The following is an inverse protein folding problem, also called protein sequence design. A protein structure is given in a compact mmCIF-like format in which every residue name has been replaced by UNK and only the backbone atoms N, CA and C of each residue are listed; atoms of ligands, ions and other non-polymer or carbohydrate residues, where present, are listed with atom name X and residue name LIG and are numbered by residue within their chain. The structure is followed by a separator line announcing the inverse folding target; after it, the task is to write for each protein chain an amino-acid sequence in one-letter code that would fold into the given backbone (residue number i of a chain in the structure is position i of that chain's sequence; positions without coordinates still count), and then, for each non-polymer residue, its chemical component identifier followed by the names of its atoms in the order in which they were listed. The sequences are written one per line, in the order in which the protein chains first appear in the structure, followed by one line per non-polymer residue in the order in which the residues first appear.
data_IF_198636318162
#
_entry.id   IF_198636318162
#
_cell.length_a   1.000
_cell.length_b   1.000
_cell.length_c   1.000
_cell.angle_alpha   90.00
_cell.angle_beta   90.00
_cell.angle_gamma   90.00
#
_symmetry.space_group_name_H-M   'P 1'
#
loop_
_entity.id
_entity.type
_entity.pdbx_description
1 polymer ?
#
# COMPACT_ATOMS: atom_id res chain seq x y z
N UNK A 1 41.25 -0.46 31.61
CA UNK A 1 40.83 -1.00 30.26
C UNK A 1 39.85 -2.14 30.06
N UNK A 2 39.91 -3.07 31.05
CA UNK A 2 37.74 -3.72 30.92
C UNK A 2 37.22 -2.79 31.64
N UNK A 3 36.70 -2.33 32.49
CA UNK A 3 35.94 -1.21 32.63
C UNK A 3 35.55 -0.45 32.12
N UNK A 4 36.37 0.16 30.98
CA UNK A 4 36.50 1.05 29.95
C UNK A 4 35.22 0.68 28.19
N UNK A 5 36.04 -0.69 28.64
CA UNK A 5 35.37 -1.64 27.27
C UNK A 5 33.58 -2.17 27.65
N UNK A 6 33.55 -2.20 28.91
CA UNK A 6 32.18 -2.38 29.23
C UNK A 6 31.14 -1.49 29.07
N UNK A 7 31.97 0.01 29.38
CA UNK A 7 31.20 1.03 29.25
C UNK A 7 30.76 1.55 27.36
N UNK A 8 31.82 1.69 26.82
CA UNK A 8 31.45 1.51 25.88
C UNK A 8 30.10 0.48 25.02
N UNK A 9 30.23 -1.00 25.20
CA UNK A 9 29.81 -1.91 24.89
C UNK A 9 28.08 -1.64 25.40
N UNK A 10 27.99 -1.00 26.83
CA UNK A 10 26.59 -0.85 27.28
C UNK A 10 25.93 0.62 26.50
N UNK A 11 26.73 1.53 25.89
CA UNK A 11 26.55 2.37 24.88
C UNK A 11 26.24 2.76 23.66
N UNK A 12 26.63 1.68 22.87
CA UNK A 12 26.44 0.78 21.62
C UNK A 12 24.70 1.10 21.23
N UNK A 13 23.47 0.48 22.01
CA UNK A 13 22.28 0.55 21.47
C UNK A 13 21.75 1.50 21.31
N UNK A 14 22.08 2.61 22.41
CA UNK A 14 21.35 4.10 22.36
C UNK A 14 21.49 4.82 21.14
N UNK A 15 22.71 4.66 20.39
CA UNK A 15 22.87 4.65 18.69
C UNK A 15 22.04 3.97 17.73
N UNK A 16 21.46 2.99 17.81
CA UNK A 16 20.61 2.33 17.12
C UNK A 16 19.16 2.99 16.34
N UNK A 17 18.70 3.29 15.94
CA UNK A 17 17.57 3.70 15.18
C UNK A 17 17.07 2.27 14.42
N UNK A 18 16.72 1.93 15.36
CA UNK A 18 15.64 0.75 14.38
C UNK A 18 14.49 0.98 13.21
N UNK A 19 14.91 1.11 12.33
CA UNK A 19 13.79 0.94 11.50
C UNK A 19 13.36 2.99 11.58
N UNK A 20 14.46 3.73 10.23
CA UNK A 20 13.55 4.85 9.63
C UNK A 20 12.89 4.32 8.33
N UNK A 21 11.33 4.70 8.61
CA UNK A 21 10.33 4.59 7.49
C UNK A 21 10.13 5.40 6.68
N UNK A 22 11.29 5.23 5.76
CA UNK A 22 11.39 6.35 4.77
C UNK A 22 10.09 6.23 3.99
N UNK A 23 9.62 6.76 3.43
CA UNK A 23 8.82 6.90 2.68
C UNK A 23 8.84 7.07 1.30
N UNK A 24 10.19 7.95 0.62
CA UNK A 24 10.57 8.40 -0.55
C UNK A 24 11.81 7.36 -1.08
N UNK A 25 12.20 6.60 -0.12
CA UNK A 25 12.88 4.98 -0.57
C UNK A 25 11.99 3.86 -0.18
N UNK A 26 10.94 3.96 0.21
CA UNK A 26 9.95 2.62 -0.41
C UNK A 26 9.28 3.13 -1.40
N UNK A 27 8.88 4.31 -1.64
CA UNK A 27 8.48 4.58 -3.09
C UNK A 27 9.45 4.56 -4.17
N UNK A 28 10.31 5.24 -4.19
CA UNK A 28 11.36 4.93 -5.11
C UNK A 28 11.76 2.88 -5.25
N UNK A 29 11.63 2.54 -4.42
CA UNK A 29 11.69 1.18 -4.58
C UNK A 29 10.49 -0.03 -5.07
N UNK A 30 9.20 0.73 -4.83
CA UNK A 30 8.20 0.13 -5.53
C UNK A 30 7.65 0.57 -6.98
N UNK A 31 8.40 1.71 -7.20
CA UNK A 31 8.31 2.25 -8.61
C UNK A 31 9.59 1.41 -9.26
N UNK A 32 10.64 1.29 -8.96
CA UNK A 32 11.86 0.30 -9.29
C UNK A 32 11.13 -1.21 -9.58
N UNK A 33 10.78 -1.79 -9.19
CA UNK A 33 10.27 -3.19 -8.95
C UNK A 33 9.14 -3.05 -10.00
N UNK A 34 7.94 -2.23 -9.87
CA UNK A 34 7.24 -2.42 -11.21
C UNK A 34 7.34 -2.12 -12.35
N UNK A 35 8.29 -1.01 -12.15
CA UNK A 35 9.12 -0.98 -13.85
C UNK A 35 9.73 -2.15 -14.42
N UNK A 36 10.20 -3.13 -13.51
CA UNK A 36 11.03 -3.90 -13.76
C UNK A 36 10.50 -5.10 -13.90
N UNK A 37 9.45 -5.55 -13.10
CA UNK A 37 8.56 -6.63 -13.17
C UNK A 37 7.78 -6.69 -13.57
N UNK A 38 7.40 -5.88 -13.34
CA UNK A 38 5.43 -5.67 -13.69
C UNK A 38 5.00 -6.18 -15.22
N UNK A 39 4.29 -7.45 -15.55
CA UNK A 39 4.57 -7.77 -17.07
C UNK A 39 3.54 -6.57 -18.08
N UNK A 40 2.51 -5.93 -17.25
CA UNK A 40 1.83 -5.08 -18.25
C UNK A 40 2.32 -3.65 -18.19
N UNK A 41 3.97 -3.68 -17.57
CA UNK A 41 4.52 -1.99 -17.73
C UNK A 41 4.66 -1.46 -19.06
N UNK A 42 4.82 -1.87 -19.88
CA UNK A 42 5.20 -1.74 -21.22
C UNK A 42 3.66 -1.45 -22.17
N UNK A 43 2.57 -2.59 -21.74
CA UNK A 43 1.35 -1.78 -22.27
C UNK A 43 0.77 -0.60 -22.02
N UNK A 44 0.53 -0.38 -20.20
CA UNK A 44 0.34 0.50 -19.96
C UNK A 44 0.96 1.85 -20.04
N UNK A 45 1.93 1.70 -20.24
CA UNK A 45 3.17 3.08 -20.46
C UNK A 45 3.69 3.29 -21.81
N UNK A 46 2.51 3.96 -22.09
CA UNK A 46 2.66 4.47 -23.89
C UNK A 46 2.97 5.42 -24.04
N UNK A 47 3.97 5.62 -25.40
CA UNK A 47 4.46 6.86 -25.83
C UNK A 47 3.31 8.18 -25.56
N UNK A 48 2.06 7.75 -25.69
CA UNK A 48 1.33 8.94 -25.45
C UNK A 48 0.52 9.43 -24.42
N UNK A 49 1.04 8.80 -23.16
CA UNK A 49 0.54 9.13 -21.53
C UNK A 49 2.09 9.17 -20.92
N UNK A 50 3.36 8.65 -21.70
CA UNK A 50 4.76 8.66 -20.88
C UNK A 50 4.91 9.78 -19.74
N UNK A 51 4.97 10.97 -20.69
CA UNK A 51 5.35 12.50 -19.98
C UNK A 51 4.44 12.87 -18.76
N UNK A 52 2.76 12.22 -19.30
CA UNK A 52 1.97 12.58 -17.93
C UNK A 52 1.98 11.35 -16.78
N UNK A 53 2.57 10.18 -17.23
CA UNK A 53 3.02 9.37 -16.55
C UNK A 53 4.43 9.80 -15.40
N UNK A 54 4.81 9.93 -15.83
CA UNK A 54 6.36 10.72 -15.16
C UNK A 54 6.70 11.93 -14.54
N UNK A 55 5.35 13.13 -14.70
CA UNK A 55 5.19 14.44 -13.89
C UNK A 55 4.12 13.37 -13.06
N UNK A 56 3.30 12.65 -12.63
CA UNK A 56 2.70 11.96 -12.04
C UNK A 56 3.80 11.46 -10.60
N UNK A 57 4.78 10.48 -11.34
CA UNK A 57 5.46 9.94 -10.67
C UNK A 57 6.38 10.56 -9.78
N UNK A 58 7.03 11.49 -10.63
CA UNK A 58 7.50 12.72 -9.91
C UNK A 58 7.31 13.42 -9.14
N UNK A 59 5.82 14.05 -9.11
CA UNK A 59 4.85 14.51 -7.97
C UNK A 59 4.60 13.91 -6.60
N UNK A 60 4.59 12.68 -6.99
CA UNK A 60 4.57 11.39 -6.01
C UNK A 60 6.12 11.45 -5.30
N UNK A 61 7.05 11.31 -5.71
CA UNK A 61 8.08 11.36 -5.24
C UNK A 61 8.93 12.40 -4.31
N UNK A 62 8.16 13.26 -4.84
CA UNK A 62 8.55 14.40 -3.96
C UNK A 62 7.45 14.78 -2.72
N UNK A 63 6.23 14.41 -2.46
CA UNK A 63 5.22 14.12 -1.72
C UNK A 63 5.71 13.22 -0.54
N UNK A 64 6.54 12.00 -0.94
CA UNK A 64 6.91 10.94 0.25
C UNK A 64 8.10 11.37 0.30
N UNK A 65 8.95 13.13 0.47
CA UNK A 65 10.00 13.43 1.39
C UNK A 65 9.17 13.54 2.37
N UNK A 66 8.05 14.01 2.60
CA UNK A 66 7.30 14.09 4.06
C UNK A 66 6.57 13.27 4.71
N UNK A 67 5.71 12.47 3.63
CA UNK A 67 4.79 11.33 3.87
C UNK A 67 5.18 10.02 4.89
N UNK A 68 4.43 10.33 5.85
CA UNK A 68 4.63 8.95 6.97
C UNK A 68 3.75 8.08 7.52
N UNK A 69 3.81 6.64 7.78
CA UNK A 69 2.62 5.84 7.88
C UNK A 69 1.81 5.73 7.09
N UNK A 70 0.28 5.71 7.55
CA UNK A 70 -0.13 5.87 6.21
C UNK A 70 -0.97 6.17 5.31
N UNK A 71 -0.28 7.89 5.37
CA UNK A 71 0.07 8.63 4.32
C UNK A 71 1.06 8.04 2.88
N UNK A 72 1.93 7.18 3.55
CA UNK A 72 3.06 6.51 2.61
C UNK A 72 2.13 5.72 1.49
N UNK A 73 1.52 4.81 2.56
CA UNK A 73 0.62 3.53 1.96
C UNK A 73 -0.34 4.51 0.90
N UNK A 74 -0.97 5.50 1.15
CA UNK A 74 -2.12 6.15 0.53
C UNK A 74 -1.36 6.47 -0.74
N UNK A 75 -0.10 7.33 -0.72
CA UNK A 75 0.75 7.50 -1.96
C UNK A 75 0.83 6.52 -2.87
N UNK A 76 1.70 5.02 -2.43
CA UNK A 76 1.98 4.15 -2.88
C UNK A 76 0.40 3.27 -4.06
N UNK A 77 -0.48 3.81 -2.91
CA UNK A 77 -1.67 3.01 -3.73
C UNK A 77 -2.16 4.06 -4.92
N UNK A 78 -2.06 5.26 -4.81
CA UNK A 78 -2.71 6.10 -5.60
C UNK A 78 -1.38 5.60 -7.00
N UNK A 79 -0.13 5.59 -7.05
CA UNK A 79 0.50 5.66 -7.98
C UNK A 79 0.13 4.16 -8.46
N UNK A 80 -0.10 3.14 -7.81
CA UNK A 80 -0.49 1.68 -8.47
C UNK A 80 -2.10 1.70 -9.20
N UNK A 81 -2.63 2.61 -8.99
CA UNK A 81 -4.31 2.89 -9.01
C UNK A 81 -3.67 3.52 -11.05
N UNK A 82 -2.65 3.89 -11.22
CA UNK A 82 -3.03 4.64 -12.35
C UNK A 82 -2.25 3.30 -14.00
N UNK A 83 -2.57 1.83 -13.48
CA UNK A 83 -2.21 1.39 -13.85
C UNK A 83 -3.66 0.19 -14.35
N UNK A 84 -4.25 0.54 -13.15
CA UNK A 84 -6.29 0.63 -13.95
C UNK A 84 -6.23 -1.34 -13.27
N UNK A 85 -5.19 -1.81 -12.57
CA UNK A 85 -5.10 -3.49 -12.78
C UNK A 85 -5.57 -3.76 -10.93
N UNK A 86 -6.05 -4.84 -10.88
CA UNK A 86 -6.68 -5.19 -9.60
C UNK A 86 -6.11 -5.99 -8.83
N UNK A 87 -4.94 -6.70 -9.72
CA UNK A 87 -3.98 -7.65 -9.21
C UNK A 87 -2.61 -7.24 -8.80
N UNK A 88 -2.55 -5.80 -8.62
CA UNK A 88 -1.47 -4.91 -8.67
C UNK A 88 -1.51 -4.60 -6.93
N UNK A 89 -1.07 -5.42 -6.16
CA UNK A 89 -2.13 -4.22 -4.80
C UNK A 89 -0.06 -4.63 -3.75
N UNK A 90 -0.50 -3.95 -2.92
CA UNK A 90 0.40 -3.86 -1.52
C UNK A 90 0.17 -4.25 -0.71
N UNK A 91 0.17 -5.69 0.02
CA UNK A 91 0.24 -5.80 1.22
C UNK A 91 0.62 -4.94 2.70
N UNK A 92 0.08 -4.55 3.61
CA UNK A 92 0.71 -3.69 4.59
C UNK A 92 -0.15 -4.21 5.46
N UNK A 93 0.97 -4.47 6.75
CA UNK A 93 0.47 -4.83 8.08
C UNK A 93 0.38 -3.16 8.91
N UNK A 94 -0.11 -2.50 10.10
CA UNK A 94 -0.67 -1.75 10.18
C UNK A 94 0.09 -1.50 11.63
N UNK A 95 1.32 -2.11 11.97
CA UNK A 95 1.95 -2.29 13.31
C UNK A 95 2.36 -0.44 13.86
N UNK A 96 1.79 -0.87 14.86
CA UNK A 96 1.82 0.60 15.80
C UNK A 96 0.80 1.81 15.33
N UNK A 97 -0.27 1.59 14.26
CA UNK A 97 -1.19 2.18 14.10
C UNK A 97 -2.33 2.33 15.07
N UNK A 98 -2.97 3.51 15.70
CA UNK A 98 -4.10 3.33 16.58
C UNK A 98 -5.77 3.10 15.75
N UNK A 99 -6.79 2.18 16.58
CA UNK A 99 -8.00 2.35 16.00
C UNK A 99 -8.39 3.50 14.91
N UNK A 100 -8.48 4.84 16.00
CA UNK A 100 -8.94 5.91 15.00
C UNK A 100 -7.85 6.34 13.86
N UNK A 101 -6.42 6.26 13.74
CA UNK A 101 -5.75 6.37 12.25
C UNK A 101 -6.29 5.37 11.40
N UNK A 102 -6.58 4.32 11.66
CA UNK A 102 -7.15 3.02 10.85
C UNK A 102 -8.46 3.39 10.34
N UNK A 103 -9.79 3.68 11.04
CA UNK A 103 -10.62 4.00 11.03
C UNK A 103 -10.60 5.55 10.13
N UNK A 104 -9.96 6.98 10.44
CA UNK A 104 -9.80 8.00 9.85
C UNK A 104 -9.21 7.75 8.01
N UNK A 105 -8.64 6.42 7.82
CA UNK A 105 -8.05 6.00 6.74
C UNK A 105 -8.58 5.78 5.56
N UNK A 106 -9.54 4.53 5.95
CA UNK A 106 -10.90 4.12 5.35
C UNK A 106 -12.14 4.60 5.47
N UNK A 107 -12.11 6.27 5.96
CA UNK A 107 -13.40 6.99 6.07
C UNK A 107 -13.93 6.78 4.76
N UNK A 108 -13.13 7.66 3.78
CA UNK A 108 -13.24 8.18 2.26
C UNK A 108 -13.23 6.65 1.22
N UNK A 109 -13.18 5.61 1.79
CA UNK A 109 -13.00 4.16 0.73
C UNK A 109 -15.04 4.14 0.41
N UNK A 110 -14.62 3.49 -1.05
CA UNK A 110 -15.63 3.35 -1.21
C UNK A 110 -16.37 2.43 -1.02
N UNK A 111 -18.05 2.38 -0.48
CA UNK A 111 -18.86 1.67 0.23
C UNK A 111 -19.82 1.32 -0.23
N UNK A 112 -20.14 -0.13 -0.06
CA UNK A 112 -21.32 -0.96 -0.79
C UNK A 112 -22.54 -0.16 0.31
N UNK A 113 -23.93 -0.29 -0.60
CA UNK A 113 -24.79 -0.48 0.27
C UNK A 113 -25.49 -1.46 0.68
N UNK A 114 -24.77 -3.15 0.04
CA UNK A 114 -24.81 -4.40 0.53
C UNK A 114 -24.64 -4.24 1.92
N UNK A 115 -25.88 -4.57 3.18
CA UNK A 115 -24.85 -4.91 4.16
C UNK A 115 -25.26 -6.89 3.99
N UNK A 116 -25.22 -7.22 5.19
CA UNK A 116 -24.89 -8.97 5.34
C UNK A 116 -26.56 -9.68 4.80
N UNK A 117 -27.67 -8.90 5.30
CA UNK A 117 -28.67 -9.26 5.14
C UNK A 117 -29.33 -9.33 3.34
N UNK A 118 -29.06 -8.21 3.05
CA UNK A 118 -29.10 -7.79 1.60
C UNK A 118 -28.03 -9.22 1.13
N UNK A 119 -26.97 -9.19 1.21
CA UNK A 119 -26.38 -10.22 0.60
C UNK A 119 -26.98 -11.71 0.42
N UNK A 120 -27.35 -11.74 1.93
CA UNK A 120 -27.72 -13.59 2.35
C UNK A 120 -29.36 -13.63 1.21
N UNK A 121 -29.79 -12.38 1.28
CA UNK A 121 -31.17 -12.61 0.27
C UNK A 121 -31.10 -12.48 -0.76
N UNK A 122 -29.68 -12.01 -1.68
CA UNK A 122 -29.63 -12.35 -2.73
C UNK A 122 -28.96 -13.45 -3.44
N UNK A 123 -27.82 -13.79 -2.45
CA UNK A 123 -27.59 -15.50 -2.46
C UNK A 123 -28.48 -16.28 -2.79
N UNK A 124 -29.81 -16.57 -1.29
CA UNK A 124 -30.84 -17.45 -1.53
C UNK A 124 -31.73 -17.27 -2.40
N UNK A 125 -32.26 -16.04 -3.02
CA UNK A 125 -33.26 -16.27 -4.24
C UNK A 125 -32.04 -16.34 -5.49
N UNK A 126 -30.82 -16.21 -5.55
CA UNK A 126 -30.20 -16.73 -6.93
C UNK A 126 -29.43 -17.83 -7.03
N UNK A 127 -29.64 -18.58 -5.63
CA UNK A 127 -29.48 -20.29 -5.31
C UNK A 127 -28.90 -20.98 -6.68
N UNK A 128 -29.88 -20.93 -7.60
CA UNK A 128 -29.70 -22.24 -9.18
C UNK A 128 -28.70 -21.29 -9.90
N UNK A 129 -28.63 -20.09 -10.19
CA UNK A 129 -27.53 -19.47 -10.44
C UNK A 129 -25.89 -19.43 -10.22
N UNK A 130 -25.62 -19.38 -9.15
CA UNK A 130 -24.71 -19.08 -8.40
C UNK A 130 -23.68 -20.37 -9.28
N UNK A 131 -22.61 -19.95 -9.26
CA UNK A 131 -21.57 -21.05 -9.35
C UNK A 131 -20.89 -21.47 -7.67
N UNK A 132 -19.67 -22.58 -7.25
CA UNK A 132 -19.95 -22.73 -6.34
C UNK A 132 -18.87 -22.21 -5.71
N UNK A 133 -18.28 -20.79 -6.40
CA UNK A 133 -17.61 -19.95 -6.16
C UNK A 133 -18.75 -18.53 -5.12
N UNK A 134 -19.21 -18.50 -6.01
CA UNK A 134 -20.59 -17.00 -5.31
C UNK A 134 -21.35 -17.24 -4.62
N UNK A 135 -21.55 -18.57 -4.04
CA UNK A 135 -22.01 -19.37 -3.04
C UNK A 135 -22.90 -20.07 -2.60
N UNK A 136 -23.22 -20.64 -1.45
CA UNK A 136 -23.71 -21.63 -1.03
C UNK A 136 -23.70 -22.68 -1.43
N UNK A 137 -22.64 -23.72 -0.61
CA UNK A 137 -22.68 -25.35 -0.34
C UNK A 137 -23.91 -25.72 0.37
#
# INVERSE_FOLDING_TARGET
MKKIFILTLILLPFLSSAQNCNCSENFRFLVEKIKNNYVGYKDKITVSNRARFDVFTDSLQKSANSAEKLACLDLCLDWLAFFEDKHLSISFTPDGATKDEISAFFKTAEKTYWNEVDLNSYLRRNKTKLDKVEGYL
#
